data_IF_957514146345
#
_entry.id   IF_957514146345
#
_cell.length_a   1.000
_cell.length_b   1.000
_cell.length_c   1.000
_cell.angle_alpha   90.00
_cell.angle_beta   90.00
_cell.angle_gamma   90.00
#
_symmetry.space_group_name_H-M   'P 1'
#
loop_
_entity.id
_entity.type
_entity.pdbx_description
1 polymer ?
#
# COMPACT_ATOMS: atom_id res chain seq x y z
N UNK A 1 -1.17 1.24 -16.20
CA UNK A 1 -1.21 2.32 -15.30
C UNK A 1 -3.27 2.40 -15.39
N UNK A 2 -3.96 2.04 -14.15
CA UNK A 2 -5.23 2.12 -13.82
C UNK A 2 -5.46 3.50 -12.65
N UNK A 3 -6.95 3.48 -12.65
CA UNK A 3 -7.05 4.24 -11.52
C UNK A 3 -7.79 3.93 -10.82
N UNK A 4 -7.71 3.51 -9.04
CA UNK A 4 -8.17 2.84 -8.17
C UNK A 4 -8.74 3.45 -6.94
N UNK A 5 -9.55 2.66 -6.08
CA UNK A 5 -9.63 3.24 -4.85
C UNK A 5 -9.04 2.71 -3.32
N UNK A 6 -7.98 2.93 -3.08
CA UNK A 6 -7.33 2.73 -2.24
C UNK A 6 -8.05 2.80 -0.59
N UNK A 7 -8.34 1.34 -0.32
CA UNK A 7 -8.64 0.75 0.95
C UNK A 7 -7.66 0.39 1.72
N UNK A 8 -8.16 0.84 3.16
CA UNK A 8 -6.64 1.02 4.23
C UNK A 8 -7.66 -0.03 5.54
N UNK A 9 -6.61 -1.03 5.95
CA UNK A 9 -7.57 -1.38 7.31
C UNK A 9 -6.29 -2.38 7.94
N UNK A 10 -6.69 -3.08 9.21
CA UNK A 10 -6.18 -3.58 10.22
C UNK A 10 -6.61 -5.19 9.57
N UNK A 11 -5.36 -5.90 9.40
CA UNK A 11 -5.52 -7.39 9.41
C UNK A 11 -4.59 -8.30 10.64
N UNK A 12 -5.26 -9.40 10.57
CA UNK A 12 -4.39 -10.38 11.57
C UNK A 12 -3.32 -10.39 11.69
N UNK A 13 -2.27 -10.36 10.52
CA UNK A 13 -1.03 -10.88 10.56
C UNK A 13 -0.38 -9.38 10.70
N UNK A 14 -0.82 -7.94 10.85
CA UNK A 14 -0.55 -7.00 11.02
C UNK A 14 -0.32 -6.47 12.38
N UNK A 15 -1.43 -7.15 13.10
CA UNK A 15 -1.65 -7.53 14.36
C UNK A 15 -0.45 -8.13 15.08
N UNK A 16 -0.38 -9.42 14.69
CA UNK A 16 0.72 -10.33 15.37
C UNK A 16 2.38 -9.46 14.72
N UNK A 17 2.04 -9.44 13.93
CA UNK A 17 3.97 -8.41 13.53
C UNK A 17 4.12 -7.40 14.30
N UNK A 18 3.13 -6.64 14.70
CA UNK A 18 3.11 -5.47 15.68
C UNK A 18 3.65 -5.81 17.00
N UNK A 19 3.30 -7.16 17.38
CA UNK A 19 3.23 -7.92 18.48
C UNK A 19 5.29 -8.08 19.01
N UNK A 20 5.47 -8.71 17.75
CA UNK A 20 7.08 -8.67 17.33
C UNK A 20 7.86 -7.42 17.30
N UNK A 21 6.92 -6.71 16.65
CA UNK A 21 7.92 -5.32 16.10
C UNK A 21 8.20 -4.79 15.49
N UNK A 22 8.35 -3.38 14.98
CA UNK A 22 7.57 -2.39 13.87
C UNK A 22 9.17 -2.36 13.21
N UNK A 23 10.34 -2.79 13.47
CA UNK A 23 11.00 -3.00 12.82
C UNK A 23 11.72 -4.40 12.02
N UNK A 24 10.68 -5.32 12.55
CA UNK A 24 10.72 -6.79 12.10
C UNK A 24 10.40 -7.29 10.86
N UNK A 25 11.09 -8.30 10.18
CA UNK A 25 10.50 -8.53 8.57
C UNK A 25 9.17 -9.07 8.95
N UNK A 26 8.60 -10.09 9.86
CA UNK A 26 7.08 -10.45 10.09
C UNK A 26 6.44 -9.14 9.62
N UNK A 27 6.76 -7.59 10.64
CA UNK A 27 5.85 -6.23 10.20
C UNK A 27 6.16 -6.55 9.23
N UNK A 28 7.25 -6.28 8.96
CA UNK A 28 7.58 -5.44 7.43
C UNK A 28 6.25 -6.40 6.08
N UNK A 29 6.44 -7.49 6.03
CA UNK A 29 5.87 -8.34 5.01
C UNK A 29 4.91 -8.09 5.64
N UNK A 30 3.78 -7.76 6.78
CA UNK A 30 2.46 -7.96 7.11
C UNK A 30 1.43 -6.85 6.63
N UNK A 31 2.91 -5.49 6.42
CA UNK A 31 2.19 -4.67 5.83
C UNK A 31 2.89 -3.52 4.28
N UNK A 32 3.96 -4.24 4.17
CA UNK A 32 4.45 -3.83 2.73
C UNK A 32 3.78 -4.42 1.74
N UNK A 33 2.52 -4.47 1.47
CA UNK A 33 1.56 -5.51 0.20
C UNK A 33 0.36 -4.59 -0.45
N UNK A 34 -0.26 -4.68 -1.53
CA UNK A 34 -1.27 -4.14 -1.77
C UNK A 34 -2.36 -5.52 -2.49
N UNK A 35 -3.30 -5.48 -1.73
CA UNK A 35 -4.32 -6.50 -2.42
C UNK A 35 -4.80 -5.72 -3.72
N UNK A 36 -5.54 -6.32 -4.99
CA UNK A 36 -5.22 -5.92 -6.26
C UNK A 36 -6.64 -7.14 -6.63
N UNK A 37 -7.56 -6.41 -6.92
CA UNK A 37 -8.80 -7.41 -7.94
C UNK A 37 -7.85 -7.95 -8.72
N UNK A 38 -8.35 -9.76 -9.17
CA UNK A 38 -7.99 -10.12 -10.25
C UNK A 38 -8.60 -9.06 -11.73
N UNK A 39 -9.47 -8.60 -11.66
CA UNK A 39 -9.67 -8.22 -12.76
C UNK A 39 -8.66 -7.10 -13.28
N UNK A 40 -7.97 -6.32 -12.03
CA UNK A 40 -7.43 -5.07 -12.81
C UNK A 40 -5.88 -5.80 -12.79
N UNK A 41 -5.74 -7.04 -12.26
CA UNK A 41 -4.04 -7.82 -12.83
C UNK A 41 -4.11 -8.17 -13.79
N UNK A 42 -5.69 -8.68 -14.49
CA UNK A 42 -5.40 -8.78 -15.61
C UNK A 42 -4.76 -7.77 -16.80
N UNK A 43 -5.84 -6.40 -16.36
CA UNK A 43 -5.94 -5.18 -17.04
C UNK A 43 -4.49 -4.94 -17.37
N UNK A 44 -3.44 -4.84 -16.37
CA UNK A 44 -2.24 -4.45 -16.20
C UNK A 44 -1.15 -5.46 -16.46
N UNK A 45 -1.39 -6.33 -16.49
CA UNK A 45 -0.39 -7.40 -16.88
C UNK A 45 0.62 -7.97 -15.75
N UNK A 46 -0.43 -7.60 -14.51
CA UNK A 46 0.33 -8.07 -13.32
C UNK A 46 0.56 -9.86 -13.23
N UNK A 47 1.69 -9.73 -12.16
CA UNK A 47 1.67 -11.36 -11.68
C UNK A 47 2.28 -11.62 -10.60
N UNK A 48 1.05 -12.20 -9.87
CA UNK A 48 1.48 -12.37 -8.33
C UNK A 48 2.57 -12.07 -7.75
N UNK A 49 2.46 -11.29 -6.70
CA UNK A 49 4.21 -11.32 -6.21
C UNK A 49 5.46 -10.11 -6.69
N UNK A 50 4.79 -9.65 -7.95
CA UNK A 50 5.48 -8.62 -8.32
C UNK A 50 5.30 -7.60 -8.12
N UNK A 51 6.52 -6.25 -7.95
CA UNK A 51 6.14 -5.10 -6.87
C UNK A 51 5.12 -3.91 -8.34
N UNK A 52 3.88 -3.62 -6.90
CA UNK A 52 3.56 -2.45 -7.91
C UNK A 52 3.58 -1.26 -7.29
N UNK A 53 3.53 -0.15 -7.88
CA UNK A 53 3.28 1.24 -7.84
C UNK A 53 2.25 1.75 -7.46
N UNK A 54 1.86 2.28 -6.52
CA UNK A 54 0.82 3.29 -6.40
C UNK A 54 1.24 4.75 -6.08
N UNK A 55 0.05 5.47 -6.44
CA UNK A 55 0.60 6.99 -6.55
C UNK A 55 -0.70 7.79 -6.23
N UNK A 56 -0.74 8.81 -5.76
CA UNK A 56 -2.02 9.64 -5.37
C UNK A 56 -1.10 11.03 -5.64
N UNK A 57 -1.85 12.08 -5.46
CA UNK A 57 -1.71 13.71 -5.30
C UNK A 57 -0.34 14.21 -4.14
N UNK A 58 -0.60 13.25 -2.59
CA UNK A 58 0.41 12.99 -1.70
C UNK A 58 1.84 12.57 -2.09
N UNK A 59 1.92 11.38 -2.56
CA UNK A 59 2.75 10.88 -2.90
C UNK A 59 2.95 9.58 -3.32
N UNK A 60 4.26 9.28 -3.92
CA UNK A 60 4.20 7.39 -4.20
C UNK A 60 4.93 6.00 -3.25
N UNK A 61 4.63 5.37 -3.58
CA UNK A 61 4.93 4.03 -3.03
C UNK A 61 4.86 2.77 -3.58
N UNK A 62 6.12 2.43 -3.55
CA UNK A 62 6.01 0.60 -3.71
C UNK A 62 5.74 -0.73 -2.78
N UNK A 63 4.90 -1.49 -3.35
CA UNK A 63 4.51 -2.77 -2.29
C UNK A 63 4.59 -3.73 -3.41
N UNK A 64 4.71 -4.77 -2.43
CA UNK A 64 4.43 -6.29 -3.48
C UNK A 64 2.82 -6.16 -3.46
N UNK A 65 2.60 -6.55 -5.19
CA UNK A 65 1.58 -7.03 -5.55
C UNK A 65 1.00 -8.10 -4.49
N UNK A 66 -0.31 -8.84 -4.42
CA UNK A 66 -0.78 -9.54 -4.57
C UNK A 66 -2.63 -9.52 -4.65
N UNK A 67 -2.40 -10.87 -5.71
CA UNK A 67 -3.73 -10.65 -6.46
C UNK A 67 -4.78 -11.97 -5.20
N UNK A 68 -6.25 -10.70 -5.43
CA UNK A 68 -7.32 -11.13 -4.37
C UNK A 68 -8.22 -11.51 -5.37
N UNK A 69 -9.42 -12.66 -5.24
CA UNK A 69 -10.25 -13.20 -5.48
C UNK A 69 -11.87 -12.23 -5.06
N UNK A 70 -11.22 -11.27 -4.10
CA UNK A 70 -12.53 -10.85 -3.36
C UNK A 70 -12.96 -9.37 -3.79
N UNK A 71 -11.80 -8.89 -4.25
CA UNK A 71 -11.75 -7.42 -4.22
C UNK A 71 -12.57 -7.04 -5.47
N UNK A 72 -13.41 -5.99 -5.36
CA UNK A 72 -14.09 -5.70 -6.55
C UNK A 72 -13.01 -5.00 -7.80
N UNK A 73 -13.28 -4.71 -8.83
CA UNK A 73 -12.42 -3.78 -10.05
C UNK A 73 -12.35 -2.43 -9.60
N UNK A 74 -11.32 -2.22 -10.00
CA UNK A 74 -10.90 -0.40 -9.77
C UNK A 74 -10.79 -0.24 -8.03
N UNK A 75 -10.59 -1.07 -6.65
CA UNK A 75 -10.13 -1.24 -5.76
C UNK A 75 -9.06 -2.11 -4.77
N UNK A 76 -8.01 -1.35 -4.78
CA UNK A 76 -7.26 -1.71 -3.75
C UNK A 76 -7.08 -2.19 -2.34
N UNK A 77 -6.70 -2.87 -1.45
CA UNK A 77 -6.36 -3.06 0.11
C UNK A 77 -4.72 -3.30 -0.42
N UNK A 78 -4.80 -2.43 0.78
CA UNK A 78 -3.75 -1.94 1.68
C UNK A 78 -3.46 -2.27 3.39
N UNK A 79 -2.70 -2.91 3.65
CA UNK A 79 -2.97 -3.17 5.30
C UNK A 79 -2.35 -1.82 5.97
N UNK A 80 -2.74 -0.68 7.24
CA UNK A 80 -1.96 0.42 7.92
C UNK A 80 -0.93 -0.35 8.20
N UNK A 81 0.24 0.60 7.61
CA UNK A 81 1.88 0.69 8.17
C UNK A 81 2.56 2.02 7.25
N UNK A 82 3.44 2.33 7.46
CA UNK A 82 4.41 3.14 7.12
C UNK A 82 4.36 3.60 5.69
N UNK A 83 4.18 1.99 4.85
CA UNK A 83 3.98 2.15 3.57
C UNK A 83 2.81 2.62 2.91
N UNK A 84 2.00 2.40 3.05
CA UNK A 84 0.57 2.92 2.68
C UNK A 84 0.61 4.55 2.80
N UNK A 85 1.48 5.33 4.45
CA UNK A 85 0.86 6.18 4.82
C UNK A 85 2.11 7.77 3.74
N UNK A 86 2.54 7.02 2.87
CA UNK A 86 3.51 7.95 2.14
C UNK A 86 2.53 7.94 0.79
N UNK A 87 1.05 7.72 0.44
CA UNK A 87 -0.14 8.13 -0.48
C UNK A 87 -1.10 8.42 0.31
N UNK A 88 -1.31 8.77 1.40
CA UNK A 88 -2.38 9.26 2.33
C UNK A 88 -2.42 10.20 2.70
N UNK A 89 -3.08 11.55 2.17
CA UNK A 89 -2.90 12.58 2.60
C UNK A 89 -3.44 13.14 4.33
N UNK A 90 -3.04 14.18 4.72
CA UNK A 90 -3.00 14.50 6.12
C UNK A 90 -4.25 15.62 6.32
N UNK A 91 -5.51 15.79 5.36
CA UNK A 91 -6.41 16.35 4.99
C UNK A 91 -7.40 15.71 6.26
N UNK A 92 -7.67 15.92 7.08
CA UNK A 92 -8.86 16.24 8.47
C UNK A 92 -10.52 16.21 7.96
N UNK A 93 -10.45 17.19 7.31
CA UNK A 93 -11.89 17.82 7.34
C UNK A 93 -12.32 18.44 7.85
N UNK A 94 -11.55 18.96 9.15
CA UNK A 94 -11.81 19.81 9.93
C UNK A 94 -12.69 19.06 11.24
N UNK A 95 -12.22 17.83 11.05
CA UNK A 95 -12.68 16.55 12.11
C UNK A 95 -12.12 15.97 12.78
N UNK A 96 -10.88 16.00 12.84
CA UNK A 96 -9.54 16.00 13.77
C UNK A 96 -9.02 14.51 13.15
N UNK A 97 -9.35 14.04 12.78
CA UNK A 97 -9.12 12.48 11.88
C UNK A 97 -9.06 12.63 10.17
N UNK A 98 -7.88 12.34 10.20
CA UNK A 98 -7.15 12.29 8.79
C UNK A 98 -8.39 11.06 7.78
N UNK A 99 -8.25 11.62 6.25
CA UNK A 99 -9.04 10.41 5.48
C UNK A 99 -8.03 9.58 5.09
N UNK A 100 -8.29 8.04 5.69
CA UNK A 100 -7.20 7.50 5.55
C UNK A 100 -7.88 5.74 4.35
N UNK A 101 -9.10 6.13 4.40
CA UNK A 101 -10.34 4.90 3.15
C UNK A 101 -10.88 6.40 2.18
N UNK A 102 -11.00 4.97 1.13
CA UNK A 102 -10.90 5.71 -0.37
C UNK A 102 -10.36 6.45 -1.05
N UNK A 103 -9.36 6.67 -0.70
CA UNK A 103 -8.43 7.41 -1.49
C UNK A 103 -8.08 7.41 -3.01
N UNK A 104 -8.99 7.91 -3.90
CA UNK A 104 -8.46 8.02 -5.24
C UNK A 104 -6.61 7.99 -5.41
N UNK A 105 -6.43 7.11 -6.34
CA UNK A 105 -5.01 7.04 -6.81
C UNK A 105 -5.33 5.89 -8.58
N UNK A 106 -3.64 6.05 -8.52
CA UNK A 106 -3.28 5.10 -9.66
C UNK A 106 -2.78 4.16 -9.15
N UNK A 107 -2.72 3.36 -9.67
CA UNK A 107 -1.52 1.82 -9.88
C UNK A 107 -1.05 1.24 -11.18
N UNK A 108 0.28 0.78 -11.06
CA UNK A 108 0.69 0.58 -12.19
C UNK A 108 1.80 -0.62 -11.90
N UNK A 109 2.54 -0.97 -13.00
CA UNK A 109 3.66 -2.11 -12.56
C UNK A 109 4.76 -1.68 -12.27
N UNK A 110 5.33 -1.61 -10.95
CA UNK A 110 6.92 -1.06 -10.67
C UNK A 110 8.19 -2.12 -11.12
N UNK A 111 8.08 -2.60 -12.20
CA UNK A 111 9.65 -3.26 -12.97
C UNK A 111 10.68 -2.49 -12.69
N UNK A 112 11.58 -3.97 -11.98
CA UNK A 112 12.86 -3.27 -11.83
C UNK A 112 12.65 -2.22 -10.45
N UNK A 113 11.86 -2.23 -9.97
CA UNK A 113 11.83 -1.24 -8.93
C UNK A 113 11.97 -2.10 -7.55
N UNK A 114 12.52 -1.57 -6.26
CA UNK A 114 12.20 -2.89 -5.18
C UNK A 114 11.41 -2.21 -4.20
N UNK A 115 10.59 -3.17 -2.96
CA UNK A 115 9.84 -2.40 -2.41
C UNK A 115 10.68 -1.41 -1.14
N UNK A 116 10.77 -0.84 -1.03
CA UNK A 116 11.87 -0.22 0.23
C UNK A 116 11.71 -0.82 1.79
N UNK A 117 12.44 -1.14 2.20
CA UNK A 117 12.49 -1.21 3.56
C UNK A 117 12.08 -0.52 4.72
N UNK A 118 11.92 -0.67 5.95
CA UNK A 118 11.43 0.15 6.69
C UNK A 118 12.65 1.13 6.86
N UNK A 119 13.51 1.05 7.03
CA UNK A 119 15.31 2.33 7.07
C UNK A 119 14.92 2.86 6.33
N UNK A 120 14.85 2.13 4.99
CA UNK A 120 14.49 2.97 3.75
C UNK A 120 13.34 4.45 3.52
N UNK A 121 12.34 4.07 4.11
CA UNK A 121 10.97 4.28 4.37
C UNK A 121 11.51 5.52 5.69
N UNK A 122 12.03 5.36 6.78
CA UNK A 122 12.45 6.57 7.58
C UNK A 122 13.08 7.60 7.19
N UNK A 123 14.07 6.92 6.16
CA UNK A 123 15.38 7.85 5.55
C UNK A 123 14.33 8.86 5.14
N UNK A 124 13.48 8.63 3.67
CA UNK A 124 12.53 9.14 2.94
C UNK A 124 11.66 10.25 3.81
N UNK A 125 10.95 9.50 5.06
CA UNK A 125 10.30 10.15 6.04
C UNK A 125 11.11 11.61 6.62
N UNK A 126 12.24 11.11 7.15
CA UNK A 126 13.13 12.25 7.59
C UNK A 126 13.54 13.27 6.63
N UNK A 127 13.74 12.85 5.16
CA UNK A 127 14.15 14.03 4.48
C UNK A 127 15.48 13.93 4.49
N UNK A 128 16.36 12.79 4.69
CA UNK A 128 17.87 12.43 5.05
C UNK A 128 18.06 11.72 3.70
#
# INVERSE_FOLDING_TARGET
>A
MIDVTILTGRTLQQGIGLEVGKVSEEYSKSVNYAEISKSDSIAIGFTDGSPVEVTTEIGKVVLHGRISETLSPGLIFVPYGPWVNQVLGPDTNCTGTPQLKGVRGKLELAEGKNVPSIHDLVKIIRGA
#
